data_IF_263711162442
#
_entry.id   IF_263711162442
#
_cell.length_a   1.000
_cell.length_b   1.000
_cell.length_c   1.000
_cell.angle_alpha   90.00
_cell.angle_beta   90.00
_cell.angle_gamma   90.00
#
_symmetry.space_group_name_H-M   'P 1'
#
loop_
_entity.id
_entity.type
_entity.pdbx_description
1 polymer ?
#
# COMPACT_ATOMS: atom_id res chain seq x y z
N UNK A 1 -2.85 8.51 -15.64
CA UNK A 1 -1.64 8.06 -14.32
C UNK A 1 -2.14 6.69 -14.04
N UNK A 2 -1.05 5.23 -14.00
CA UNK A 2 -1.23 4.32 -13.18
C UNK A 2 -0.42 3.68 -12.21
N UNK A 3 -1.05 2.98 -11.10
CA UNK A 3 0.06 2.53 -10.23
C UNK A 3 0.38 1.03 -10.19
N UNK A 4 1.02 0.56 -10.35
CA UNK A 4 0.96 -1.10 -10.71
C UNK A 4 1.08 -1.53 -9.35
N UNK A 5 0.61 -2.81 -9.25
CA UNK A 5 0.65 -3.56 -8.08
C UNK A 5 1.49 -4.97 -8.48
N UNK A 6 2.69 -5.40 -7.72
CA UNK A 6 3.25 -7.11 -8.43
C UNK A 6 3.22 -7.85 -6.83
N UNK A 7 2.90 -8.76 -7.73
CA UNK A 7 3.08 -9.93 -6.60
C UNK A 7 3.46 -11.24 -6.99
N UNK A 8 4.93 -11.42 -7.36
CA UNK A 8 5.72 -12.80 -7.88
C UNK A 8 5.37 -13.58 -6.48
N UNK A 9 4.89 -14.87 -7.34
CA UNK A 9 4.78 -16.28 -6.32
C UNK A 9 3.34 -15.80 -5.37
N UNK A 10 2.52 -15.33 -5.54
CA UNK A 10 1.26 -14.71 -4.71
C UNK A 10 -0.19 -15.28 -4.64
N UNK A 11 -0.81 -15.45 -4.02
CA UNK A 11 -2.67 -16.18 -4.37
C UNK A 11 -3.18 -14.87 -4.72
N UNK A 12 -4.35 -15.68 -5.48
CA UNK A 12 -5.18 -14.65 -5.97
C UNK A 12 -6.23 -13.33 -4.47
N UNK A 13 -6.18 -14.35 -3.24
CA UNK A 13 -6.67 -13.52 -2.62
C UNK A 13 -5.75 -12.57 -2.07
N UNK A 14 -3.87 -12.69 -1.41
CA UNK A 14 -2.98 -11.30 -1.80
C UNK A 14 -3.95 -10.25 -2.37
N UNK A 15 -3.31 -10.70 -4.17
CA UNK A 15 -3.55 -9.87 -4.75
C UNK A 15 -5.01 -8.76 -4.86
N UNK A 16 -6.47 -9.94 -4.91
CA UNK A 16 -7.41 -9.41 -3.96
C UNK A 16 -7.35 -7.90 -2.78
N UNK A 17 -7.16 -8.47 -1.51
CA UNK A 17 -6.51 -7.52 -0.69
C UNK A 17 -5.46 -6.68 -0.99
N UNK A 18 -4.52 -6.94 -1.83
CA UNK A 18 -3.68 -5.27 -1.56
C UNK A 18 -4.09 -4.70 -2.50
N UNK A 19 -4.82 -4.98 -3.76
CA UNK A 19 -5.24 -3.75 -4.73
C UNK A 19 -6.68 -3.35 -3.91
N UNK A 20 -7.59 -4.15 -3.59
CA UNK A 20 -8.78 -3.40 -2.65
C UNK A 20 -8.03 -2.44 -1.65
N UNK A 21 -7.32 -2.77 -0.82
CA UNK A 21 -6.96 -1.36 0.39
C UNK A 21 -6.50 -0.49 -0.47
N UNK A 22 -5.10 -0.42 -1.71
CA UNK A 22 -4.88 0.80 -2.38
C UNK A 22 -6.30 1.22 -3.12
N UNK A 23 -6.70 0.95 -3.85
CA UNK A 23 -7.86 1.37 -4.03
C UNK A 23 -8.51 2.23 -3.58
N UNK A 24 -8.98 2.01 -1.75
CA UNK A 24 -10.20 2.57 -0.90
C UNK A 24 -8.64 3.55 -0.34
N UNK A 25 -7.07 3.59 -0.40
CA UNK A 25 -6.40 4.43 0.03
C UNK A 25 -6.33 5.60 -0.86
N UNK A 26 -6.00 5.00 -1.84
CA UNK A 26 -5.93 6.32 -3.12
C UNK A 26 -7.76 7.14 -3.36
N UNK A 27 -8.70 6.61 -3.20
CA UNK A 27 -9.94 6.86 -3.51
C UNK A 27 -9.82 8.24 -2.08
N UNK A 28 -9.03 7.67 -0.88
CA UNK A 28 -9.53 8.57 -0.08
C UNK A 28 -9.14 9.84 -0.01
N UNK A 29 -7.00 9.49 -0.41
CA UNK A 29 -6.38 10.74 -0.60
C UNK A 29 -6.88 11.51 -1.51
N UNK A 30 -7.31 11.18 -2.77
CA UNK A 30 -8.09 12.04 -4.30
C UNK A 30 -9.15 12.60 -3.28
N UNK A 31 -10.17 12.53 -2.02
CA UNK A 31 -10.77 13.19 -1.89
C UNK A 31 -10.65 13.93 -0.83
N UNK A 32 -9.68 14.30 -0.16
CA UNK A 32 -9.03 15.09 0.92
C UNK A 32 -7.22 14.84 1.21
N UNK A 33 -6.06 15.34 0.27
CA UNK A 33 -5.10 15.30 0.31
C UNK A 33 -4.39 15.83 1.12
N UNK A 34 -5.11 17.04 1.61
CA UNK A 34 -4.54 17.60 2.85
C UNK A 34 -4.23 16.74 4.27
N UNK A 35 -5.49 15.92 4.57
CA UNK A 35 -5.90 15.17 5.54
C UNK A 35 -5.45 13.89 5.77
N UNK A 36 -5.10 13.65 4.36
CA UNK A 36 -4.70 12.26 4.14
C UNK A 36 -4.07 11.66 5.26
N UNK A 37 -4.26 10.68 5.86
CA UNK A 37 -3.50 9.38 6.69
C UNK A 37 -4.27 8.35 6.56
N UNK A 38 -3.10 6.93 6.41
CA UNK A 38 -3.36 5.68 6.16
C UNK A 38 -4.45 5.23 7.39
N UNK A 39 -5.62 4.53 7.28
CA UNK A 39 -6.11 3.50 7.96
C UNK A 39 -5.28 2.66 9.07
N UNK A 40 -5.77 2.66 10.37
CA UNK A 40 -4.80 1.95 10.89
C UNK A 40 -5.50 0.37 10.46
N UNK A 41 -6.04 -0.05 10.47
CA UNK A 41 -7.06 -1.19 9.43
C UNK A 41 -6.05 -1.92 8.29
N UNK A 42 -6.11 -1.00 7.60
CA UNK A 42 -5.06 -1.14 6.23
C UNK A 42 -3.90 -1.41 6.60
N UNK A 43 -3.17 -0.93 7.36
CA UNK A 43 -1.55 -1.08 8.10
C UNK A 43 -1.28 -2.29 8.57
N UNK A 44 -2.59 -2.84 9.06
CA UNK A 44 -2.49 -4.13 9.61
C UNK A 44 -2.90 -5.29 8.68
N UNK A 45 -3.66 -5.42 8.03
CA UNK A 45 -4.14 -6.01 6.80
C UNK A 45 -2.32 -6.26 5.98
N UNK A 46 -1.88 -5.17 5.43
CA UNK A 46 -0.86 -5.49 5.06
C UNK A 46 0.56 -5.80 5.48
N UNK A 47 0.34 -5.87 6.79
CA UNK A 47 1.68 -6.20 7.54
C UNK A 47 1.43 -7.70 7.64
N UNK A 48 0.03 -7.97 7.57
CA UNK A 48 -0.16 -9.57 7.71
C UNK A 48 0.73 -10.28 6.35
N UNK A 49 1.25 -9.62 5.49
CA UNK A 49 1.16 -9.88 4.07
C UNK A 49 2.29 -9.55 3.72
N UNK A 50 3.13 -8.44 4.56
CA UNK A 50 4.67 -8.00 4.44
C UNK A 50 5.66 -9.19 4.90
N UNK A 51 6.88 -9.78 4.20
CA UNK A 51 7.16 -10.30 5.06
C UNK A 51 8.16 -9.70 6.44
N UNK A 52 8.23 -10.17 7.17
CA UNK A 52 8.80 -9.70 8.70
C UNK A 52 8.27 -8.51 8.87
N UNK A 53 6.69 -7.97 8.58
CA UNK A 53 6.09 -6.54 8.61
C UNK A 53 6.64 -5.87 8.03
N UNK A 54 8.15 -5.41 7.29
CA UNK A 54 8.89 -4.19 6.89
C UNK A 54 8.01 -4.02 4.93
N UNK A 55 7.98 -2.52 5.04
CA UNK A 55 7.99 -1.77 3.91
C UNK A 55 9.07 -1.04 3.68
N UNK A 56 9.55 -1.27 2.34
CA UNK A 56 10.54 -0.30 2.29
C UNK A 56 9.59 0.77 1.32
N UNK A 57 10.11 2.20 1.22
CA UNK A 57 9.89 3.10 0.54
C UNK A 57 11.04 2.60 -0.55
N UNK A 58 11.57 2.13 -0.94
CA UNK A 58 12.82 1.79 -1.96
C UNK A 58 13.18 3.10 -2.45
N UNK A 59 13.22 3.43 -3.92
CA UNK A 59 13.71 4.60 -4.94
C UNK A 59 12.43 6.09 -4.41
N UNK A 60 12.11 5.47 -3.15
CA UNK A 60 11.05 7.00 -2.64
C UNK A 60 11.75 7.49 -1.28
N UNK A 61 12.66 6.74 -0.76
CA UNK A 61 13.45 6.75 0.66
C UNK A 61 14.79 7.53 0.32
N UNK A 62 15.04 8.51 -0.20
CA UNK A 62 16.00 9.57 -0.51
C UNK A 62 16.76 10.37 0.73
N UNK A 63 17.55 9.37 1.38
CA UNK A 63 17.99 10.35 2.27
C UNK A 63 19.62 11.64 2.45
N UNK A 64 19.68 11.77 1.27
CA UNK A 64 20.64 12.68 0.56
C UNK A 64 19.88 13.43 -0.21
N UNK A 65 18.29 13.72 0.46
CA UNK A 65 17.88 14.52 -0.43
C UNK A 65 17.33 15.57 0.76
#
# INVERSE_FOLDING_TARGET
>A
RAIKIEGRQRSPAYVAQVTRIWREAIDNCLRDAAHFVPKAAWMAELNKVSEGQSYTLGAYNRPWK
#
